data_IF_033631691499
#
_entry.id   IF_033631691499
#
_cell.length_a   1.000
_cell.length_b   1.000
_cell.length_c   1.000
_cell.angle_alpha   90.00
_cell.angle_beta   90.00
_cell.angle_gamma   90.00
#
_symmetry.space_group_name_H-M   'P 1'
#
loop_
_entity.id
_entity.type
_entity.pdbx_description
1 polymer ?
#
# COMPACT_ATOMS: atom_id res chain seq x y z
N UNK A 1 -15.82 -12.17 10.40
CA UNK A 1 -17.21 -12.54 9.14
C UNK A 1 -16.67 -13.09 8.04
N UNK A 2 -15.89 -13.47 7.25
CA UNK A 2 -15.70 -13.75 6.13
C UNK A 2 -15.49 -15.22 6.41
N UNK A 3 -14.59 -15.65 7.34
CA UNK A 3 -14.20 -17.32 7.36
C UNK A 3 -15.50 -17.98 7.09
N UNK A 4 -16.02 -17.03 8.33
CA UNK A 4 -17.65 -18.02 8.63
C UNK A 4 -18.90 -18.52 7.49
N UNK A 5 -18.76 -17.31 6.30
CA UNK A 5 -19.41 -17.09 4.80
C UNK A 5 -19.15 -18.28 4.49
N UNK A 6 -17.66 -19.05 4.23
CA UNK A 6 -17.20 -19.71 3.40
C UNK A 6 -17.53 -21.01 4.12
N UNK A 7 -17.64 -21.36 5.23
CA UNK A 7 -17.88 -22.37 5.98
C UNK A 7 -19.47 -22.48 5.99
N UNK A 8 -20.71 -22.02 5.95
CA UNK A 8 -21.74 -22.23 5.45
C UNK A 8 -22.42 -22.37 3.94
N UNK A 9 -21.17 -21.40 3.08
CA UNK A 9 -21.39 -22.01 1.92
C UNK A 9 -20.71 -22.69 1.16
N UNK A 10 -19.62 -23.38 1.82
CA UNK A 10 -18.31 -24.12 1.21
C UNK A 10 -18.89 -25.59 1.40
N UNK A 11 -19.68 -25.96 2.20
CA UNK A 11 -20.59 -27.55 2.74
C UNK A 11 -21.76 -27.93 1.64
N UNK A 12 -22.29 -27.07 0.65
CA UNK A 12 -23.26 -27.28 0.06
C UNK A 12 -22.75 -27.01 -1.51
N UNK A 13 -22.33 -28.01 -1.67
CA UNK A 13 -21.86 -28.20 -3.48
C UNK A 13 -23.22 -27.88 -4.36
N UNK A 14 -23.65 -26.83 -4.47
CA UNK A 14 -24.82 -26.09 -5.19
C UNK A 14 -23.94 -26.30 -6.60
N UNK A 15 -24.51 -27.38 -7.26
CA UNK A 15 -23.96 -27.28 -9.20
C UNK A 15 -25.07 -25.85 -9.81
N UNK A 16 -24.78 -24.96 -9.78
CA UNK A 16 -24.80 -23.54 -10.64
C UNK A 16 -24.02 -22.37 -9.66
N UNK A 17 -24.43 -21.13 -9.59
CA UNK A 17 -24.24 -20.06 -9.69
C UNK A 17 -23.99 -19.89 -7.97
N UNK A 18 -22.97 -19.64 -6.66
CA UNK A 18 -23.76 -19.23 -5.28
C UNK A 18 -24.00 -18.08 -5.40
N UNK A 19 -25.34 -18.07 -4.78
CA UNK A 19 -25.95 -16.76 -4.06
C UNK A 19 -25.03 -15.99 -4.05
N UNK A 20 -24.88 -14.91 -4.22
CA UNK A 20 -24.09 -13.95 -4.01
C UNK A 20 -24.97 -12.38 -3.12
N UNK A 21 -24.52 -11.51 -2.86
CA UNK A 21 -24.87 -9.83 -2.20
C UNK A 21 -24.60 -9.15 -3.46
N UNK A 22 -23.53 -9.82 -4.52
CA UNK A 22 -23.25 -8.68 -5.60
C UNK A 22 -24.58 -8.80 -6.46
N UNK A 23 -25.55 -7.73 -6.81
CA UNK A 23 -26.92 -7.54 -7.58
C UNK A 23 -26.01 -7.21 -8.92
N UNK A 24 -25.15 -7.93 -9.46
CA UNK A 24 -24.99 -7.87 -10.57
C UNK A 24 -25.76 -7.33 -11.99
N UNK A 25 -25.34 -5.98 -12.72
CA UNK A 25 -26.07 -5.31 -13.77
C UNK A 25 -27.10 -4.25 -13.50
N UNK A 26 -26.84 -3.87 -11.82
CA UNK A 26 -28.04 -2.89 -11.65
C UNK A 26 -27.35 -1.91 -11.24
N UNK A 27 -26.72 -1.33 -11.30
CA UNK A 27 -25.39 -0.27 -10.72
C UNK A 27 -24.53 0.90 -11.69
N UNK A 28 -25.32 0.50 -12.98
CA UNK A 28 -24.22 1.28 -13.96
C UNK A 28 -24.63 2.67 -13.81
N UNK A 29 -25.86 3.16 -13.96
CA UNK A 29 -25.85 4.38 -14.11
C UNK A 29 -25.26 5.09 -12.93
N UNK A 30 -25.46 4.11 -11.42
CA UNK A 30 -25.13 4.97 -10.02
C UNK A 30 -23.99 6.15 -10.39
N UNK A 31 -22.56 6.26 -11.37
CA UNK A 31 -21.59 6.97 -10.60
C UNK A 31 -22.27 8.36 -11.62
N UNK A 32 -22.87 8.48 -12.51
CA UNK A 32 -23.92 9.32 -13.51
C UNK A 32 -25.10 9.89 -12.71
N UNK A 33 -25.81 9.23 -11.79
CA UNK A 33 -26.99 9.51 -11.28
C UNK A 33 -27.59 10.59 -10.49
N UNK A 34 -28.33 11.50 -10.63
CA UNK A 34 -28.67 11.93 -9.84
C UNK A 34 -28.86 11.73 -8.15
N UNK A 35 -29.48 12.45 -6.68
CA UNK A 35 -29.28 11.89 -5.75
C UNK A 35 -30.60 10.89 -5.48
N UNK A 36 -31.87 11.38 -6.66
CA UNK A 36 -33.62 10.73 -6.47
C UNK A 36 -32.68 8.69 -7.33
N UNK A 37 -31.94 9.05 -8.40
CA UNK A 37 -31.71 7.89 -9.04
C UNK A 37 -30.55 6.58 -8.00
N UNK A 38 -29.20 7.41 -7.39
CA UNK A 38 -28.98 7.06 -6.22
C UNK A 38 -29.89 6.49 -5.12
N UNK A 39 -30.34 6.67 -4.72
CA UNK A 39 -31.27 6.91 -3.79
C UNK A 39 -32.00 5.07 -4.56
N UNK A 40 -32.97 5.52 -5.34
CA UNK A 40 -33.57 4.39 -5.80
C UNK A 40 -32.50 3.00 -6.41
N UNK A 41 -31.64 3.24 -6.56
CA UNK A 41 -30.35 2.03 -7.04
C UNK A 41 -30.26 1.35 -5.38
N UNK A 42 -29.50 2.41 -4.25
CA UNK A 42 -28.98 2.07 -3.49
C UNK A 42 -30.42 1.05 -2.62
N UNK A 43 -31.77 1.22 -2.47
CA UNK A 43 -33.15 0.61 -1.81
C UNK A 43 -32.98 -0.37 -3.05
N UNK A 44 -32.77 -1.08 -3.95
CA UNK A 44 -32.82 -2.14 -4.70
C UNK A 44 -31.87 -3.15 -4.41
N UNK A 45 -31.14 -2.36 -4.06
CA UNK A 45 -30.04 -3.06 -3.20
C UNK A 45 -29.77 -3.84 -2.12
N UNK A 46 -30.59 -2.82 -0.91
CA UNK A 46 -30.85 -3.22 -0.17
C UNK A 46 -32.37 -3.79 0.29
N UNK A 47 -32.66 -4.13 -1.23
CA UNK A 47 -34.39 -4.94 -0.85
C UNK A 47 -33.84 -6.54 -1.30
N UNK A 48 -32.62 -6.41 -2.75
CA UNK A 48 -32.23 -7.60 -3.18
C UNK A 48 -31.57 -8.42 -1.66
N UNK A 49 -30.51 -7.90 -0.98
CA UNK A 49 -29.55 -7.91 -0.20
C UNK A 49 -30.62 -8.27 1.17
N UNK A 50 -31.97 -7.96 1.25
CA UNK A 50 -32.76 -8.40 2.85
C UNK A 50 -33.30 -9.57 2.12
N UNK A 51 -34.18 -9.38 0.94
CA UNK A 51 -34.66 -10.61 -0.20
C UNK A 51 -33.97 -11.75 -0.05
N UNK A 52 -32.88 -12.04 -0.53
CA UNK A 52 -31.72 -13.05 -0.18
C UNK A 52 -31.93 -13.74 0.97
N UNK A 53 -31.43 -12.79 1.85
CA UNK A 53 -31.32 -13.43 3.54
C UNK A 53 -32.80 -13.91 3.81
N UNK A 54 -34.07 -13.11 3.62
CA UNK A 54 -34.61 -14.03 3.91
C UNK A 54 -35.60 -15.02 3.12
N UNK A 55 -35.05 -15.47 1.84
CA UNK A 55 -35.27 -16.71 0.87
C UNK A 55 -34.73 -17.69 1.93
N UNK A 56 -33.05 -17.33 1.97
CA UNK A 56 -32.31 -18.66 2.65
C UNK A 56 -32.73 -18.81 3.82
N UNK A 57 -33.37 -18.14 4.38
CA UNK A 57 -33.71 -18.79 5.97
C UNK A 57 -35.27 -19.59 5.81
N UNK A 58 -36.07 -18.91 4.52
CA UNK A 58 -37.53 -18.99 4.66
C UNK A 58 -38.29 -20.29 4.00
N UNK A 59 -37.33 -20.39 2.19
CA UNK A 59 -37.57 -20.72 1.26
C UNK A 59 -37.84 -22.48 1.60
N UNK A 60 -38.95 -22.92 1.17
CA UNK A 60 -39.03 -24.81 1.68
C UNK A 60 -38.02 -25.76 0.38
N UNK A 61 -37.78 -24.91 -1.04
CA UNK A 61 -37.21 -25.74 -2.03
C UNK A 61 -35.95 -25.76 -1.32
N UNK A 62 -35.03 -25.08 -0.42
CA UNK A 62 -34.28 -24.90 0.51
C UNK A 62 -33.50 -26.30 1.16
N UNK A 63 -32.73 -27.41 1.29
CA UNK A 63 -33.07 -27.90 2.78
C UNK A 63 -32.96 -27.62 3.98
N UNK A 64 -33.73 -28.40 5.03
CA UNK A 64 -33.87 -27.95 6.18
C UNK A 64 -33.12 -27.47 6.92
N UNK A 65 -32.07 -28.04 7.10
CA UNK A 65 -30.38 -28.15 7.70
C UNK A 65 -29.42 -26.81 7.24
N UNK A 66 -29.93 -26.35 5.79
CA UNK A 66 -29.63 -25.19 5.32
C UNK A 66 -30.21 -23.64 5.97
N UNK A 67 -32.00 -24.25 5.92
CA UNK A 67 -32.52 -23.07 6.60
C UNK A 67 -32.41 -22.79 7.79
N UNK A 68 -32.44 -23.69 8.97
CA UNK A 68 -31.67 -23.47 9.77
C UNK A 68 -30.45 -22.82 10.36
N UNK A 69 -29.66 -22.89 9.74
CA UNK A 69 -28.52 -22.69 9.64
C UNK A 69 -28.28 -21.35 9.16
N UNK A 70 -29.42 -20.62 8.25
CA UNK A 70 -28.95 -19.41 7.78
C UNK A 70 -29.85 -18.69 9.10
N UNK A 71 -31.37 -19.70 9.67
CA UNK A 71 -32.07 -18.17 10.89
C UNK A 71 -31.16 -17.97 11.73
N UNK A 72 -29.69 -18.62 12.12
CA UNK A 72 -29.10 -18.03 12.93
C UNK A 72 -28.25 -16.58 12.61
N UNK A 73 -28.14 -16.59 11.28
CA UNK A 73 -27.53 -14.96 11.08
C UNK A 73 -28.69 -13.79 10.68
N UNK A 74 -28.72 -12.69 10.65
CA UNK A 74 -29.03 -11.67 10.54
C UNK A 74 -28.33 -10.36 10.88
N UNK A 75 -29.40 -9.06 10.64
CA UNK A 75 -28.33 -7.72 10.95
C UNK A 75 -27.76 -7.50 12.44
N UNK A 76 -26.77 -7.29 11.96
CA UNK A 76 -26.16 -6.60 13.69
C UNK A 76 -26.96 -5.77 14.62
N UNK A 77 -27.15 -6.01 15.50
CA UNK A 77 -28.37 -5.28 16.23
C UNK A 77 -27.94 -4.13 17.30
N UNK A 78 -26.58 -4.23 17.08
CA UNK A 78 -25.46 -2.96 17.24
C UNK A 78 -25.09 -2.36 16.28
N UNK A 79 -24.69 -2.15 14.95
CA UNK A 79 -24.44 -1.64 14.40
C UNK A 79 -25.73 -1.04 13.56
N UNK A 80 -25.82 0.10 12.97
CA UNK A 80 -26.06 1.15 11.86
C UNK A 80 -27.74 1.00 12.57
N UNK A 81 -28.34 1.54 14.22
CA UNK A 81 -29.58 1.68 14.49
C UNK A 81 -30.06 2.08 13.99
N UNK A 82 -29.49 3.52 13.28
CA UNK A 82 -30.33 5.08 12.97
C UNK A 82 -30.84 4.20 11.25
N UNK A 83 -30.48 3.27 11.03
CA UNK A 83 -30.54 2.88 9.66
C UNK A 83 -31.33 1.52 9.68
N UNK A 84 -32.31 0.99 10.57
CA UNK A 84 -33.18 -0.56 10.94
C UNK A 84 -31.89 -1.57 10.31
N UNK A 85 -30.66 -1.01 11.27
CA UNK A 85 -29.54 -1.78 11.41
C UNK A 85 -28.63 -2.39 9.68
N UNK A 86 -29.33 -1.81 8.57
CA UNK A 86 -28.51 -2.07 7.36
C UNK A 86 -27.91 -0.59 7.40
N UNK A 87 -26.53 -0.95 6.57
CA UNK A 87 -25.28 0.06 6.20
C UNK A 87 -26.19 1.27 5.82
N UNK A 88 -25.83 2.68 6.03
CA UNK A 88 -26.70 3.52 4.73
C UNK A 88 -26.19 4.20 3.67
N UNK A 89 -24.95 3.03 3.52
CA UNK A 89 -24.35 3.50 2.04
C UNK A 89 -24.42 2.55 1.45
N UNK A 90 -24.27 2.42 0.03
CA UNK A 90 -24.05 1.56 -1.29
C UNK A 90 -22.56 1.14 -0.92
N UNK A 91 -22.07 0.20 -0.65
CA UNK A 91 -20.49 -0.54 -1.11
C UNK A 91 -20.14 -0.18 -2.63
N UNK A 92 -19.78 1.32 -2.69
CA UNK A 92 -18.91 1.03 -4.43
C UNK A 92 -17.54 0.47 -4.72
N UNK A 93 -17.64 -0.14 -5.10
CA UNK A 93 -15.78 -0.77 -5.08
C UNK A 93 -15.31 -0.31 -6.12
N UNK A 94 -15.81 -0.12 -7.25
CA UNK A 94 -15.13 0.86 -8.43
C UNK A 94 -16.45 1.87 -8.64
N UNK A 95 -15.85 2.87 -9.33
CA UNK A 95 -16.14 3.98 -10.07
C UNK A 95 -15.21 4.68 -10.77
N UNK A 96 -15.82 6.14 -10.65
CA UNK A 96 -14.72 6.97 -11.46
C UNK A 96 -13.47 7.21 -10.47
N UNK A 97 -12.64 7.37 -11.38
CA UNK A 97 -10.94 7.48 -10.91
C UNK A 97 -10.99 8.99 -11.78
N UNK A 98 -9.83 9.56 -10.74
CA UNK A 98 -8.86 10.44 -11.33
C UNK A 98 -7.93 10.28 -12.77
N UNK A 99 -8.14 11.22 -13.56
CA UNK A 99 -6.56 11.34 -14.37
C UNK A 99 -5.50 11.69 -13.32
N UNK A 100 -4.51 10.92 -12.86
CA UNK A 100 -3.64 11.91 -11.86
C UNK A 100 -2.34 11.90 -13.16
N UNK A 101 -1.45 12.47 -11.97
CA UNK A 101 -0.14 12.97 -12.41
C UNK A 101 0.93 11.24 -12.71
N UNK A 102 0.29 10.14 -12.17
CA UNK A 102 0.70 9.05 -12.42
C UNK A 102 -0.83 8.12 -12.45
N UNK A 103 -0.34 6.76 -13.19
CA UNK A 103 -1.35 5.87 -13.64
C UNK A 103 -0.87 4.90 -13.02
N UNK A 104 -1.56 4.28 -11.90
CA UNK A 104 -1.24 2.70 -11.32
C UNK A 104 -1.49 1.68 -12.15
N UNK A 105 -0.59 1.03 -12.57
CA UNK A 105 -1.03 -0.32 -13.30
C UNK A 105 -0.95 -1.71 -12.74
N UNK A 106 -1.19 -3.06 -13.25
CA UNK A 106 -0.64 -4.10 -12.66
C UNK A 106 1.12 -4.17 -12.59
N UNK A 107 1.26 -3.62 -13.16
CA UNK A 107 2.93 -3.90 -13.50
C UNK A 107 3.38 -2.97 -12.22
N UNK A 108 2.98 -2.05 -11.71
CA UNK A 108 3.41 -1.29 -10.24
C UNK A 108 2.85 -2.77 -9.03
N UNK A 109 1.88 -3.39 -9.39
CA UNK A 109 1.52 -4.75 -8.33
C UNK A 109 2.08 -6.09 -8.79
N UNK A 110 3.18 -5.82 -9.67
CA UNK A 110 3.60 -7.31 -9.95
C UNK A 110 5.22 -7.62 -9.52
N UNK A 111 5.53 -8.51 -9.35
CA UNK A 111 7.38 -8.73 -8.91
C UNK A 111 7.99 -8.22 -10.42
N UNK A 112 9.09 -8.01 -10.37
CA UNK A 112 9.63 -7.85 -11.50
C UNK A 112 10.20 -8.94 -12.59
N UNK A 113 10.97 -9.76 -11.26
CA UNK A 113 11.33 -11.02 -11.79
C UNK A 113 11.04 -12.33 -10.41
N UNK A 114 11.44 -13.14 -10.52
CA UNK A 114 11.30 -14.18 -9.46
C UNK A 114 12.61 -13.71 -8.44
N UNK A 115 11.61 -14.33 -7.33
CA UNK A 115 12.13 -14.00 -5.89
C UNK A 115 12.45 -12.36 -5.63
N UNK A 116 12.22 -11.60 -6.38
CA UNK A 116 11.96 -10.08 -6.53
C UNK A 116 11.05 -9.57 -6.22
N UNK A 117 10.86 -8.22 -5.55
CA UNK A 117 9.91 -7.34 -5.37
C UNK A 117 9.48 -6.64 -6.44
N UNK A 118 8.29 -6.09 -6.16
CA UNK A 118 7.58 -5.07 -6.89
C UNK A 118 8.45 -3.72 -7.05
N UNK A 119 8.26 -3.22 -8.28
CA UNK A 119 8.94 -2.05 -8.53
C UNK A 119 8.94 -1.13 -7.24
N UNK A 120 9.62 -0.38 -7.40
CA UNK A 120 9.76 0.63 -5.77
C UNK A 120 9.62 1.99 -6.41
N UNK A 121 8.29 2.88 -6.02
CA UNK A 121 8.61 3.91 -6.08
C UNK A 121 9.28 5.32 -4.88
N UNK A 122 9.94 5.82 -5.52
CA UNK A 122 10.49 7.25 -4.20
C UNK A 122 9.80 7.84 -3.46
N UNK A 123 8.65 8.09 -4.04
CA UNK A 123 7.47 8.93 -3.56
C UNK A 123 6.20 7.84 -3.35
N UNK A 124 6.81 6.62 -2.84
CA UNK A 124 5.32 6.00 -2.11
C UNK A 124 5.13 6.74 -0.71
N UNK A 125 4.28 6.22 -0.43
CA UNK A 125 3.53 6.76 0.88
C UNK A 125 2.93 5.63 1.37
N UNK A 126 2.19 4.37 0.89
CA UNK A 126 1.62 3.52 1.35
C UNK A 126 2.11 2.27 0.53
N UNK A 127 1.43 1.07 1.75
CA UNK A 127 1.73 -0.35 0.57
C UNK A 127 0.43 -0.53 0.25
N UNK A 128 0.13 -1.48 -0.91
CA UNK A 128 -0.93 -2.31 -0.61
C UNK A 128 -0.38 -3.91 -1.47
N UNK A 129 -0.91 -4.87 -0.89
CA UNK A 129 -0.80 -6.10 -0.48
C UNK A 129 -2.08 -7.50 -1.33
N UNK A 130 -3.28 -6.47 -1.17
CA UNK A 130 -4.23 -7.38 -1.98
C UNK A 130 -4.08 -7.98 -2.80
N UNK A 131 -4.37 -9.33 -3.14
CA UNK A 131 -4.79 -9.38 -4.89
C UNK A 131 -5.64 -8.66 -5.78
N UNK A 132 -4.72 -8.35 -6.77
CA UNK A 132 -5.57 -7.96 -7.47
C UNK A 132 -6.80 -8.42 -7.99
N UNK A 133 -8.22 -8.08 -7.65
CA UNK A 133 -9.19 -8.41 -7.59
C UNK A 133 -10.27 -7.57 -8.42
N UNK A 134 -11.29 -7.91 -9.10
CA UNK A 134 -12.50 -7.64 -9.70
C UNK A 134 -13.78 -8.17 -9.40
N UNK A 135 -14.82 -7.54 -9.03
CA UNK A 135 -16.00 -8.74 -9.07
C UNK A 135 -16.58 -8.14 -10.32
N UNK A 136 -17.64 -9.73 -10.92
CA UNK A 136 -18.40 -9.59 -12.03
C UNK A 136 -19.27 -8.40 -11.92
N UNK A 137 -18.97 -7.91 -13.70
CA UNK A 137 -20.24 -6.67 -13.69
C UNK A 137 -21.30 -6.79 -14.27
N UNK A 138 -21.27 -8.36 -15.39
CA UNK A 138 -22.82 -8.96 -15.47
C UNK A 138 -23.07 -10.15 -14.82
N UNK A 139 -24.71 -10.19 -14.98
CA UNK A 139 -25.27 -11.76 -14.57
C UNK A 139 -23.81 -12.87 -15.21
N UNK A 140 -23.97 -14.24 -15.51
CA UNK A 140 -23.53 -15.18 -15.83
C UNK A 140 -24.37 -15.11 -17.12
N UNK A 141 -23.33 -15.03 -18.19
CA UNK A 141 -24.17 -15.47 -19.73
C UNK A 141 -23.41 -17.12 -20.29
N UNK A 142 -24.51 -17.95 -19.90
CA UNK A 142 -24.13 -19.32 -20.47
C UNK A 142 -23.46 -19.50 -21.78
N UNK A 143 -23.82 -18.66 -22.68
CA UNK A 143 -23.45 -18.59 -23.67
C UNK A 143 -21.76 -18.11 -24.10
N UNK A 144 -21.11 -17.59 -23.39
CA UNK A 144 -19.94 -16.87 -23.33
C UNK A 144 -18.88 -17.89 -22.67
N UNK A 145 -17.67 -18.11 -22.85
CA UNK A 145 -16.53 -18.70 -22.87
C UNK A 145 -16.38 -18.84 -21.32
N UNK A 146 -16.07 -17.34 -20.72
CA UNK A 146 -15.76 -17.17 -19.50
C UNK A 146 -17.10 -16.89 -18.23
N UNK A 147 -16.58 -17.26 -16.86
CA UNK A 147 -17.76 -17.18 -16.05
C UNK A 147 -18.09 -16.27 -15.55
N UNK A 148 -18.21 -15.14 -15.97
CA UNK A 148 -18.45 -13.57 -15.59
C UNK A 148 -17.70 -12.64 -16.44
N UNK A 149 -18.30 -11.57 -16.98
CA UNK A 149 -17.56 -10.16 -17.49
C UNK A 149 -17.31 -9.87 -16.50
N UNK A 150 -16.29 -9.14 -16.36
CA UNK A 150 -14.99 -8.11 -15.93
C UNK A 150 -14.51 -8.96 -14.60
N UNK A 151 -14.68 -10.17 -13.94
CA UNK A 151 -14.64 -11.08 -13.30
C UNK A 151 -12.95 -11.44 -13.39
N UNK A 152 -12.10 -10.67 -12.40
CA UNK A 152 -10.88 -11.46 -12.25
C UNK A 152 -10.28 -11.63 -10.73
N UNK A 153 -9.77 -12.80 -10.23
CA UNK A 153 -8.87 -12.89 -9.06
C UNK A 153 -7.50 -12.94 -9.71
N UNK A 154 -6.57 -12.73 -9.27
CA UNK A 154 -5.08 -12.62 -9.81
C UNK A 154 -3.97 -13.20 -8.49
N UNK A 155 -4.29 -13.55 -6.99
CA UNK A 155 -3.05 -13.67 -6.51
C UNK A 155 -2.12 -14.06 -7.02
N UNK A 156 -1.49 -14.82 -7.83
CA UNK A 156 -0.25 -15.56 -8.12
C UNK A 156 0.25 -14.94 -9.01
N UNK A 157 -0.10 -13.00 -9.41
CA UNK A 157 0.61 -12.56 -10.20
C UNK A 157 1.06 -11.09 -9.19
N UNK A 158 -0.28 -11.28 -8.21
CA UNK A 158 0.14 -10.18 -7.41
C UNK A 158 1.20 -10.29 -6.18
N UNK A 159 1.68 -9.36 -6.32
CA UNK A 159 3.11 -8.85 -5.40
C UNK A 159 2.82 -7.54 -4.34
N UNK A 160 2.87 -7.77 -3.07
CA UNK A 160 3.35 -6.31 -2.34
C UNK A 160 4.03 -5.36 -2.46
N UNK A 161 3.12 -4.12 -2.92
CA UNK A 161 3.61 -2.87 -4.11
C UNK A 161 4.03 -1.61 -3.06
N UNK A 162 4.69 -0.71 -3.26
CA UNK A 162 4.78 0.59 -3.12
C UNK A 162 3.65 1.28 -4.15
N UNK A 163 3.07 2.32 -3.02
CA UNK A 163 1.60 3.18 -3.74
C UNK A 163 2.01 5.14 -3.80
N UNK A 164 2.88 5.35 -4.55
CA UNK A 164 3.28 6.46 -4.74
C UNK A 164 2.01 7.83 -4.55
N UNK A 165 2.73 8.99 -4.12
CA UNK A 165 2.25 9.96 -3.79
C UNK A 165 1.09 10.48 -4.61
N UNK A 166 1.83 10.67 -6.19
CA UNK A 166 1.32 11.06 -7.23
C UNK A 166 0.14 10.78 -7.88
N UNK A 167 0.05 9.24 -7.44
CA UNK A 167 -1.55 8.90 -7.97
C UNK A 167 -2.89 9.52 -7.09
N UNK A 168 -2.76 10.63 -6.14
CA UNK A 168 -3.59 11.30 -5.55
C UNK A 168 -3.92 13.01 -6.38
N UNK A 169 -2.46 12.95 -6.67
CA UNK A 169 -2.40 14.38 -7.49
C UNK A 169 -2.88 14.27 -9.34
N UNK A 170 -4.34 15.31 -9.65
CA UNK A 170 -4.93 15.52 -10.37
C UNK A 170 -4.04 15.80 -11.78
N UNK A 171 -4.40 14.98 -12.89
CA UNK A 171 -3.39 15.60 -14.28
C UNK A 171 -3.38 17.19 -14.31
N UNK A 172 -2.44 17.34 -15.27
CA UNK A 172 -2.03 18.96 -15.16
C UNK A 172 -1.76 20.03 -14.21
N UNK A 173 -2.12 20.81 -14.18
CA UNK A 173 -1.40 22.05 -13.00
C UNK A 173 -2.72 23.24 -12.74
N UNK A 174 -3.78 22.78 -13.25
CA UNK A 174 -4.83 23.84 -12.78
C UNK A 174 -5.67 23.78 -11.36
N UNK A 175 -5.10 22.76 -10.35
CA UNK A 175 -5.74 22.33 -9.14
C UNK A 175 -4.08 22.42 -8.11
N UNK A 176 -3.79 23.02 -7.69
CA UNK A 176 -2.72 22.98 -6.65
C UNK A 176 -2.82 22.13 -5.02
N UNK A 177 -4.35 22.54 -4.71
CA UNK A 177 -4.96 22.29 -3.51
C UNK A 177 -5.33 20.85 -3.17
N UNK A 178 -5.20 20.14 -4.23
CA UNK A 178 -6.34 18.96 -4.82
C UNK A 178 -5.57 17.42 -4.32
N UNK A 179 -5.72 17.20 -2.88
CA UNK A 179 -5.50 15.79 -3.47
C UNK A 179 -6.59 14.61 -3.26
N UNK A 180 -6.69 13.30 -3.98
CA UNK A 180 -8.07 12.49 -4.39
C UNK A 180 -7.58 10.84 -3.21
N UNK A 181 -8.17 10.49 -2.00
CA UNK A 181 -7.61 9.22 -1.57
C UNK A 181 -7.96 7.99 -2.08
N UNK A 182 -9.63 7.89 -2.11
CA UNK A 182 -10.54 7.23 -2.66
C UNK A 182 -10.06 6.50 -4.28
N UNK A 183 -10.67 7.96 -4.67
CA UNK A 183 -10.84 7.69 -6.25
C UNK A 183 -9.63 7.94 -6.85
N UNK A 184 -8.53 7.24 -6.44
CA UNK A 184 -6.99 7.59 -7.09
C UNK A 184 -6.93 7.05 -8.83
N UNK A 185 -5.51 7.65 -10.11
CA UNK A 185 -5.72 7.12 -10.45
C UNK A 185 -4.90 5.99 -10.79
N UNK A 186 -5.65 4.49 -11.18
CA UNK A 186 -4.94 4.03 -11.75
C UNK A 186 -6.13 3.53 -12.88
N UNK A 187 -5.53 2.48 -13.65
CA UNK A 187 -5.93 1.50 -14.19
C UNK A 187 -6.97 0.72 -13.87
N UNK A 188 -8.27 0.12 -14.54
CA UNK A 188 -8.99 -0.82 -13.69
C UNK A 188 -8.12 -1.95 -12.86
N UNK A 189 -7.65 -2.90 -13.70
CA UNK A 189 -6.64 -3.93 -12.99
C UNK A 189 -5.67 -3.31 -12.26
N UNK A 190 -5.10 -2.60 -12.00
CA UNK A 190 -4.02 -1.78 -10.85
C UNK A 190 -5.29 -0.99 -9.60
N UNK A 191 -6.52 -0.59 -9.82
CA UNK A 191 -7.55 -0.64 -9.21
C UNK A 191 -7.50 -1.82 -7.90
N UNK A 192 -7.62 -2.64 -8.97
CA UNK A 192 -7.97 -4.14 -7.93
C UNK A 192 -7.13 -4.19 -6.60
N UNK A 193 -5.97 -4.10 -6.52
CA UNK A 193 -5.32 -3.97 -5.35
C UNK A 193 -5.58 -2.52 -4.33
N UNK A 194 -5.82 -1.53 -4.90
CA UNK A 194 -5.78 -0.09 -4.30
C UNK A 194 -7.08 0.19 -3.70
N UNK A 195 -8.09 -0.23 -4.15
CA UNK A 195 -9.43 -0.21 -3.54
C UNK A 195 -9.89 -0.47 -2.44
N UNK A 196 -8.94 -1.38 -1.80
CA UNK A 196 -9.43 -1.72 -0.09
C UNK A 196 -9.08 -0.51 0.75
N UNK A 197 -10.02 -0.35 1.87
CA UNK A 197 -10.29 0.69 2.97
C UNK A 197 -9.02 0.74 3.45
N UNK A 198 -8.13 -0.19 3.89
CA UNK A 198 -6.73 0.10 4.28
C UNK A 198 -6.05 1.16 3.96
N UNK A 199 -6.15 0.96 2.82
CA UNK A 199 -5.04 1.29 1.32
C UNK A 199 -5.24 2.89 1.90
N UNK A 200 -6.72 2.88 1.51
CA UNK A 200 -7.56 4.63 1.30
C UNK A 200 -7.13 5.31 2.38
N UNK A 201 -7.40 4.49 3.83
CA UNK A 201 -6.76 4.86 5.67
C UNK A 201 -5.58 5.76 5.55
N UNK A 202 -4.55 4.96 4.63
CA UNK A 202 -2.82 5.49 4.32
C UNK A 202 -3.09 6.59 3.89
N UNK A 203 -3.61 6.26 2.65
CA UNK A 203 -3.78 7.81 1.97
C UNK A 203 -4.30 8.81 2.10
N UNK A 204 -5.52 8.65 2.73
CA UNK A 204 -6.17 10.13 3.95
C UNK A 204 -4.84 10.50 4.82
N UNK A 205 -4.38 9.60 5.87
CA UNK A 205 -3.35 10.33 6.18
C UNK A 205 -2.27 10.98 5.94
N UNK A 206 -1.47 10.10 4.55
CA UNK A 206 -0.52 10.77 3.58
C UNK A 206 -0.92 12.24 3.31
N UNK A 207 -2.39 11.87 2.94
CA UNK A 207 -2.71 13.62 2.17
C UNK A 207 -3.21 14.75 3.40
N UNK A 208 -3.75 14.21 4.84
CA UNK A 208 -3.89 15.11 5.87
C UNK A 208 -2.02 15.75 6.48
N UNK A 209 -1.06 14.79 6.07
CA UNK A 209 0.29 15.08 6.67
C UNK A 209 0.81 15.92 5.13
N UNK A 210 0.62 15.56 3.87
CA UNK A 210 0.84 16.43 3.13
C UNK A 210 0.25 17.93 2.77
N UNK A 211 -1.20 18.12 3.36
CA UNK A 211 -1.65 19.61 3.46
C UNK A 211 -1.44 20.26 4.78
N UNK A 212 -0.94 19.28 5.58
CA UNK A 212 -0.10 19.97 7.00
C UNK A 212 1.28 21.26 6.43
N UNK A 213 1.86 20.05 5.33
CA UNK A 213 3.59 20.57 4.97
C UNK A 213 3.15 21.59 4.55
N UNK A 214 2.36 21.72 3.09
CA UNK A 214 1.77 22.49 2.55
C UNK A 214 1.42 24.07 2.85
N UNK A 215 0.82 23.75 4.12
CA UNK A 215 -0.34 25.01 4.69
C UNK A 215 1.17 25.82 5.74
N UNK A 216 2.01 24.86 6.03
CA UNK A 216 2.83 25.72 6.74
C UNK A 216 4.67 26.24 7.01
N UNK A 217 4.52 25.90 4.86
CA UNK A 217 5.60 25.93 4.10
C UNK A 217 6.01 27.43 4.70
N UNK A 218 7.08 27.71 4.59
CA UNK A 218 7.45 29.23 4.94
C UNK A 218 8.42 29.82 3.40
N UNK A 219 8.19 30.99 2.62
CA UNK A 219 7.64 31.97 3.79
C UNK A 219 5.92 32.47 3.54
N UNK A 220 5.36 31.24 2.78
CA UNK A 220 3.72 31.43 2.19
C UNK A 220 3.61 29.60 2.19
N UNK A 221 2.02 29.41 2.16
CA UNK A 221 1.98 27.84 1.71
C UNK A 221 2.39 27.39 0.52
N UNK A 222 2.67 26.88 -0.07
CA UNK A 222 2.72 25.71 -1.29
C UNK A 222 1.69 25.00 -2.05
N UNK A 223 2.15 24.46 -3.40
CA UNK A 223 1.28 23.71 -3.90
C UNK A 223 0.97 22.19 -2.80
N UNK A 224 0.21 21.36 -3.09
CA UNK A 224 0.11 19.98 -2.75
C UNK A 224 1.47 19.47 -4.04
N UNK A 225 1.38 19.88 -4.99
CA UNK A 225 2.47 19.03 -6.05
C UNK A 225 3.65 19.35 -5.23
N UNK A 226 4.30 20.26 -5.10
CA UNK A 226 5.67 20.85 -4.41
C UNK A 226 5.80 20.26 -2.71
N UNK A 227 5.18 19.38 -2.50
CA UNK A 227 4.97 18.79 -0.87
C UNK A 227 6.78 18.01 -1.12
N UNK A 228 7.84 18.59 -0.20
CA UNK A 228 8.66 17.78 -0.39
C UNK A 228 8.51 16.27 0.28
N UNK A 229 9.13 15.23 -0.88
CA UNK A 229 8.74 14.12 -0.46
C UNK A 229 9.31 13.40 1.15
N UNK A 230 10.54 13.46 1.04
CA UNK A 230 11.58 13.38 1.96
C UNK A 230 10.94 13.40 3.48
N UNK A 231 10.61 14.83 3.43
CA UNK A 231 9.65 15.48 4.84
C UNK A 231 8.36 15.05 4.75
N UNK A 232 7.39 14.86 3.95
CA UNK A 232 5.86 13.67 3.97
C UNK A 232 6.34 12.17 4.61
N UNK A 233 7.22 11.77 4.10
CA UNK A 233 7.58 10.20 4.37
C UNK A 233 8.16 10.12 5.86
N UNK A 234 9.34 10.80 6.35
CA UNK A 234 9.63 11.50 7.67
C UNK A 234 8.54 11.82 8.46
N UNK A 235 7.98 12.12 8.42
CA UNK A 235 6.47 12.36 9.50
C UNK A 235 5.79 11.11 9.00
N UNK A 236 5.60 10.66 8.24
CA UNK A 236 4.79 9.04 7.76
C UNK A 236 5.14 8.32 8.84
N UNK A 237 6.32 7.82 8.83
CA UNK A 237 7.28 7.09 9.30
C UNK A 237 7.44 7.15 10.72
N UNK A 238 7.64 8.25 11.27
CA UNK A 238 6.99 8.65 12.46
C UNK A 238 5.45 8.08 12.98
N UNK A 239 4.77 8.28 12.50
CA UNK A 239 3.49 7.72 12.78
C UNK A 239 3.28 6.34 12.73
N UNK A 240 4.16 5.76 12.11
CA UNK A 240 4.46 4.25 12.30
C UNK A 240 3.82 3.60 10.75
N UNK A 241 3.74 4.45 9.78
CA UNK A 241 3.36 4.28 8.65
C UNK A 241 4.28 3.57 7.64
N UNK A 242 3.76 2.29 7.01
CA UNK A 242 4.22 1.35 6.05
C UNK A 242 4.10 2.18 4.81
N UNK A 243 5.12 2.78 4.06
CA UNK A 243 5.85 2.77 2.86
C UNK A 243 6.35 1.64 2.21
N UNK A 244 6.92 0.93 2.46
CA UNK A 244 7.23 -0.08 1.48
C UNK A 244 6.96 -1.82 2.51
N UNK A 245 6.59 -2.87 2.08
CA UNK A 245 6.53 -3.97 2.25
C UNK A 245 7.95 -4.98 2.65
N UNK A 246 7.69 -5.20 4.24
CA UNK A 246 9.10 -6.49 4.28
C UNK A 246 8.45 -7.27 5.27
N UNK A 247 8.78 -9.05 4.93
CA UNK A 247 8.16 -9.74 5.59
C UNK A 247 8.51 -9.48 7.71
N UNK A 248 10.02 -9.09 7.27
CA UNK A 248 10.53 -9.25 8.44
C UNK A 248 11.13 -7.73 8.96
N UNK A 249 10.27 -6.82 9.19
CA UNK A 249 10.34 -5.35 9.51
C UNK A 249 10.96 -4.90 11.01
N UNK A 250 11.68 -3.91 11.27
CA UNK A 250 11.88 -4.04 13.13
C UNK A 250 10.88 -3.19 13.12
N UNK A 251 10.45 -3.01 14.56
CA UNK A 251 9.50 -1.93 15.41
C UNK A 251 9.14 -1.11 14.99
N UNK A 252 8.26 -0.31 14.93
CA UNK A 252 7.48 0.82 14.51
C UNK A 252 8.13 2.18 14.96
N UNK A 253 7.87 1.37 16.20
CA UNK A 253 8.71 2.58 16.85
C UNK A 253 10.19 3.26 17.08
N UNK A 254 10.85 2.30 16.35
CA UNK A 254 12.81 2.22 16.20
C UNK A 254 13.23 3.13 15.07
N UNK A 255 14.12 3.96 15.47
CA UNK A 255 15.00 4.68 14.17
C UNK A 255 15.29 3.55 12.83
N UNK A 256 15.41 2.48 13.05
CA UNK A 256 15.78 1.49 12.06
C UNK A 256 14.81 1.15 11.32
N UNK A 257 13.31 1.11 11.84
CA UNK A 257 12.46 1.17 11.00
C UNK A 257 11.83 2.03 10.30
N UNK A 258 12.38 3.70 10.41
CA UNK A 258 12.31 4.12 9.77
C UNK A 258 13.15 4.48 8.51
N UNK A 259 14.31 4.10 8.79
CA UNK A 259 15.55 4.42 8.15
C UNK A 259 15.61 3.12 7.02
N UNK A 260 14.73 2.02 7.25
CA UNK A 260 14.81 0.52 6.72
C UNK A 260 13.79 0.48 5.46
N UNK A 261 12.48 1.44 5.79
CA UNK A 261 11.44 2.24 5.49
C UNK A 261 12.15 3.27 4.04
N UNK A 262 12.68 4.39 4.71
CA UNK A 262 12.83 5.44 3.78
C UNK A 262 14.10 5.08 2.55
N UNK A 263 14.53 3.92 2.95
CA UNK A 263 15.87 3.38 2.03
C UNK A 263 15.29 2.40 1.34
N UNK A 264 14.05 1.69 1.43
CA UNK A 264 13.58 0.97 0.43
C UNK A 264 12.65 1.38 -0.83
N UNK A 265 12.17 2.75 -0.59
CA UNK A 265 11.91 2.80 -1.73
C UNK A 265 12.29 4.06 -2.60
N UNK A 266 13.70 3.80 -2.21
CA UNK A 266 14.85 4.29 -2.86
C UNK A 266 15.88 3.32 -3.39
N UNK A 267 15.18 2.09 -3.14
CA UNK A 267 16.15 1.02 -4.31
C UNK A 267 17.12 0.73 -3.68
N UNK A 268 17.31 0.30 -1.95
CA UNK A 268 18.19 -0.44 -1.73
C UNK A 268 18.19 -1.80 -1.19
N UNK A 269 17.07 -2.41 -1.47
CA UNK A 269 16.74 -3.43 -1.08
C UNK A 269 15.70 -4.27 -2.35
N UNK A 270 15.90 -5.42 -2.94
CA UNK A 270 15.68 -6.00 -4.10
C UNK A 270 14.80 -7.09 -3.62
N UNK A 271 14.51 -7.72 -2.48
CA UNK A 271 13.42 -8.41 -1.81
C UNK A 271 12.27 -8.23 -0.90
N UNK A 272 11.57 -8.95 -0.63
CA UNK A 272 10.55 -8.24 0.94
C UNK A 272 11.25 -9.08 2.31
N UNK A 273 13.13 -9.09 2.07
CA UNK A 273 13.70 -9.28 3.54
C UNK A 273 14.58 -8.51 3.78
N UNK A 274 14.44 -7.92 4.58
CA UNK A 274 15.31 -6.59 5.04
C UNK A 274 16.61 -6.82 5.76
N UNK A 275 16.01 -8.01 6.49
CA UNK A 275 17.58 -8.65 6.95
C UNK A 275 18.55 -7.46 8.10
N UNK A 276 17.77 -7.09 8.95
CA UNK A 276 18.40 -5.64 9.30
C UNK A 276 19.42 -6.31 10.52
N UNK A 277 19.36 -7.19 10.77
CA UNK A 277 20.16 -8.22 11.75
C UNK A 277 21.27 -8.88 11.09
N UNK A 278 21.65 -8.88 9.78
CA UNK A 278 22.78 -9.63 9.01
C UNK A 278 23.67 -9.27 9.49
N UNK A 279 24.90 -9.35 9.14
CA UNK A 279 25.78 -8.58 8.56
C UNK A 279 25.96 -8.17 7.38
N UNK A 280 26.66 -7.17 6.49
CA UNK A 280 26.79 -6.87 5.36
C UNK A 280 27.97 -8.14 5.33
N UNK A 281 27.69 -7.83 3.85
CA UNK A 281 28.79 -8.27 2.74
C UNK A 281 29.49 -7.13 1.87
N UNK A 282 30.55 -7.09 1.35
CA UNK A 282 30.99 -5.73 1.12
C UNK A 282 30.39 -5.34 -0.03
N UNK A 283 29.40 -6.51 -1.11
CA UNK A 283 29.35 -6.14 -2.30
C UNK A 283 27.64 -5.32 -1.75
N UNK A 284 26.96 -6.01 -0.18
CA UNK A 284 25.71 -5.24 -0.24
C UNK A 284 26.54 -3.86 -0.06
N UNK A 285 27.19 -3.36 0.93
CA UNK A 285 27.98 -2.52 1.63
C UNK A 285 28.19 -1.26 0.06
N UNK A 286 28.96 -1.76 -0.29
CA UNK A 286 29.20 -1.10 -1.87
C UNK A 286 28.11 -0.52 -2.64
N UNK A 287 27.12 -1.88 -2.99
CA UNK A 287 25.88 -1.14 -3.58
C UNK A 287 24.97 0.25 -2.58
N UNK A 288 25.01 -0.21 -1.60
CA UNK A 288 24.12 0.59 -0.36
C UNK A 288 24.70 2.46 -0.33
N UNK A 289 25.70 2.64 -0.97
CA UNK A 289 27.07 3.53 -0.29
C UNK A 289 26.90 4.22 -1.82
N UNK A 290 26.71 3.40 -3.11
CA UNK A 290 26.89 4.04 -4.43
C UNK A 290 25.76 4.57 -4.36
N UNK A 291 24.48 3.62 -3.84
CA UNK A 291 22.87 4.45 -4.65
C UNK A 291 22.73 5.78 -3.45
N UNK A 292 23.47 6.13 -1.98
CA UNK A 292 23.12 6.65 -1.36
C UNK A 292 23.84 7.86 -1.98
N UNK A 293 25.30 8.09 -2.42
CA UNK A 293 25.79 8.50 -3.33
C UNK A 293 25.10 9.49 -4.54
N UNK A 294 24.92 8.44 -5.33
CA UNK A 294 24.18 8.89 -6.50
C UNK A 294 22.44 9.54 -5.81
N UNK A 295 21.64 9.66 -5.18
CA UNK A 295 20.77 10.30 -4.39
C UNK A 295 21.01 11.09 -3.94
N UNK A 296 22.29 11.68 -3.33
CA UNK A 296 22.85 13.19 -2.96
C UNK A 296 23.66 13.85 -4.02
N UNK A 297 23.60 13.24 -4.91
CA UNK A 297 24.86 13.63 -5.85
C UNK A 297 25.90 14.00 -5.58
N UNK A 298 26.54 12.97 -4.81
CA UNK A 298 28.24 13.03 -4.69
C UNK A 298 28.91 12.38 -5.61
N UNK A 299 30.28 12.80 -5.79
CA UNK A 299 31.25 12.02 -6.60
C UNK A 299 31.09 10.59 -5.58
N UNK A 300 30.99 9.75 -6.86
CA UNK A 300 31.60 8.35 -6.81
C UNK A 300 32.86 8.05 -6.37
N UNK A 301 33.33 7.52 -5.31
CA UNK A 301 34.72 6.99 -4.79
C UNK A 301 34.94 6.35 -6.10
N UNK A 302 36.33 5.93 -6.28
CA UNK A 302 36.88 5.32 -7.22
C UNK A 302 36.99 3.89 -7.04
N UNK A 303 37.42 3.40 -5.65
CA UNK A 303 37.05 2.06 -5.28
C UNK A 303 36.62 2.09 -3.44
N UNK A 304 36.03 1.65 -2.94
CA UNK A 304 35.91 0.96 -1.81
C UNK A 304 36.74 -0.18 -1.40
N UNK A 305 37.64 0.06 -0.60
CA UNK A 305 39.15 -0.60 -0.54
C UNK A 305 39.09 -2.37 -0.49
N UNK A 306 40.06 -2.93 -0.43
CA UNK A 306 40.39 -4.25 -0.91
C UNK A 306 40.46 -5.10 -0.32
N UNK A 307 39.11 -4.55 1.29
CA UNK A 307 38.87 -5.74 2.18
C UNK A 307 37.84 -7.30 1.31
N UNK A 308 38.37 -8.12 2.09
CA UNK A 308 37.55 -9.27 1.13
C UNK A 308 36.46 -9.75 2.28
N UNK A 309 36.88 -9.23 3.14
CA UNK A 309 35.04 -9.86 4.67
C UNK A 309 34.40 -9.03 4.77
N UNK A 310 33.22 -9.28 5.60
CA UNK A 310 32.16 -8.26 5.89
C UNK A 310 33.06 -6.91 6.42
N UNK A 311 32.60 -5.64 5.88
CA UNK A 311 32.93 -4.62 6.16
C UNK A 311 32.82 -4.28 7.51
N UNK A 312 34.04 -3.62 8.38
CA UNK A 312 34.08 -3.39 9.80
C UNK A 312 33.03 -1.66 10.06
N UNK A 313 32.91 -1.54 10.91
CA UNK A 313 32.42 -0.01 11.80
C UNK A 313 33.87 1.34 11.52
N UNK A 314 34.70 0.79 11.43
CA UNK A 314 36.13 1.28 10.91
C UNK A 314 36.03 1.70 9.19
N UNK A 315 35.91 0.58 8.67
CA UNK A 315 35.69 0.49 6.63
C UNK A 315 34.52 1.39 6.37
N UNK A 316 33.33 1.27 7.17
CA UNK A 316 32.26 2.19 6.96
C UNK A 316 32.40 3.50 7.17
N UNK A 317 33.19 3.92 7.94
CA UNK A 317 33.32 5.24 8.49
C UNK A 317 34.23 5.72 7.55
N UNK A 318 35.58 5.11 7.08
CA UNK A 318 36.65 5.79 6.25
C UNK A 318 35.53 5.66 4.83
N UNK A 319 35.18 4.80 4.47
CA UNK A 319 33.92 4.94 3.44
C UNK A 319 33.50 6.18 3.18
N UNK A 320 32.39 6.51 4.33
CA UNK A 320 31.88 7.31 4.22
C UNK A 320 32.44 8.98 4.60
N UNK A 321 33.71 8.90 5.59
CA UNK A 321 34.05 9.98 5.69
C UNK A 321 34.78 10.78 4.67
N UNK A 322 35.28 9.44 3.43
CA UNK A 322 35.62 10.06 2.27
C UNK A 322 34.73 10.63 1.24
N UNK A 323 33.48 9.77 1.12
CA UNK A 323 32.75 10.29 0.32
C UNK A 323 31.87 10.91 0.61
N UNK A 324 31.60 11.38 1.46
CA UNK A 324 31.29 13.26 2.29
C UNK A 324 32.16 14.07 3.11
N UNK A 325 33.60 13.79 2.33
CA UNK A 325 34.25 14.85 2.97
C UNK A 325 34.36 15.76 4.27
N UNK A 326 34.27 14.47 5.20
CA UNK A 326 34.00 14.39 6.78
C UNK A 326 35.39 13.94 7.59
N UNK A 327 35.73 14.29 8.49
CA UNK A 327 36.23 13.97 9.39
C UNK A 327 36.42 12.41 10.01
N UNK A 328 36.33 11.42 10.24
CA UNK A 328 36.12 10.77 11.01
C UNK A 328 35.57 10.53 12.38
N UNK A 329 35.94 11.47 13.08
CA UNK A 329 35.73 12.13 14.27
C UNK A 329 33.51 12.93 14.20
N UNK A 330 33.94 13.65 12.67
CA UNK A 330 32.73 14.72 12.44
C UNK A 330 31.77 13.57 11.90
N UNK A 331 31.89 12.67 11.42
CA UNK A 331 30.91 11.55 10.98
C UNK A 331 30.45 10.52 11.97
N UNK A 332 31.48 10.43 13.14
CA UNK A 332 30.84 9.43 14.11
C UNK A 332 29.93 9.99 15.19
N UNK A 333 30.09 11.48 15.15
CA UNK A 333 29.00 11.76 15.51
C UNK A 333 27.98 12.55 15.10
N UNK A 334 28.00 13.04 13.91
CA UNK A 334 26.85 13.01 13.00
C UNK A 334 26.05 11.18 12.65
N UNK A 335 26.46 10.28 12.75
CA UNK A 335 26.45 8.77 12.81
C UNK A 335 25.52 8.97 13.89
N UNK A 336 25.80 9.39 15.30
CA UNK A 336 25.53 9.09 17.07
C UNK A 336 25.91 8.11 17.35
N UNK A 337 27.33 7.59 16.72
CA UNK A 337 28.75 6.44 17.69
C UNK A 337 29.06 6.67 18.41
N UNK A 338 28.25 6.71 19.56
CA UNK A 338 29.05 7.06 21.10
C UNK A 338 29.55 5.89 21.14
N UNK A 339 29.49 4.68 20.97
CA UNK A 339 30.23 3.03 21.08
C UNK A 339 30.81 2.90 19.85
N UNK A 340 31.70 3.24 19.46
CA UNK A 340 32.39 3.17 17.90
C UNK A 340 33.39 2.07 18.52
N UNK A 341 33.01 0.89 17.71
CA UNK A 341 34.47 -0.66 17.72
C UNK A 341 34.92 -0.75 16.14
N UNK A 342 36.28 0.27 15.92
CA UNK A 342 36.55 -0.20 14.68
C UNK A 342 36.64 -1.70 13.95
N UNK A 343 36.69 -2.48 14.78
CA UNK A 343 37.12 -3.91 14.13
C UNK A 343 35.39 -4.36 14.32
N UNK A 344 34.48 -4.09 14.69
CA UNK A 344 33.09 -4.81 14.66
C UNK A 344 32.85 -4.93 13.24
N UNK A 345 32.14 -6.05 12.57
CA UNK A 345 31.33 -6.06 12.04
C UNK A 345 29.82 -4.79 12.26
N UNK A 346 29.61 -4.57 10.45
CA UNK A 346 28.26 -3.66 10.54
C UNK A 346 26.85 -4.49 9.75
N UNK A 347 26.22 -3.96 11.05
CA UNK A 347 24.47 -5.22 10.37
C UNK A 347 24.06 -3.73 9.17
N UNK A 348 22.88 -4.90 8.24
CA UNK A 348 22.73 -3.83 7.23
C UNK A 348 21.70 -2.59 8.20
N UNK A 349 21.03 -3.33 9.14
CA UNK A 349 19.81 -2.03 9.63
C UNK A 349 20.47 -0.93 10.15
N UNK A 350 21.92 -1.00 10.83
CA UNK A 350 22.99 -0.65 11.35
C UNK A 350 23.42 0.58 10.01
N UNK A 351 23.45 0.03 9.14
CA UNK A 351 24.07 1.22 8.02
C UNK A 351 23.05 1.87 7.44
N UNK A 352 21.69 1.31 7.43
CA UNK A 352 20.41 2.23 7.35
C UNK A 352 20.50 3.42 8.46
N UNK A 353 20.33 3.04 9.54
CA UNK A 353 20.21 4.48 10.44
C UNK A 353 21.36 5.27 10.73
N UNK A 354 22.58 5.02 10.00
CA UNK A 354 23.66 5.75 9.68
C UNK A 354 23.36 6.53 8.50
N UNK A 355 23.12 6.40 7.42
CA UNK A 355 22.82 7.28 6.15
C UNK A 355 21.68 8.05 6.56
N UNK A 356 20.49 7.38 7.14
CA UNK A 356 19.24 8.05 7.47
C UNK A 356 19.68 9.06 8.40
N UNK A 357 20.40 9.24 9.56
CA UNK A 357 21.00 10.67 10.28
C UNK A 357 21.87 11.06 8.99
N UNK A 358 21.73 11.02 7.95
CA UNK A 358 23.22 11.87 7.33
C UNK A 358 22.16 11.95 6.68
N UNK A 359 21.37 11.74 6.12
CA UNK A 359 20.54 12.44 5.26
C UNK A 359 20.10 13.79 5.72
N UNK A 360 19.57 14.01 6.85
CA UNK A 360 19.03 14.66 7.39
C UNK A 360 19.90 16.05 8.02
N UNK A 361 20.93 15.72 8.02
CA UNK A 361 22.30 16.76 8.40
C UNK A 361 22.83 16.92 6.95
N UNK A 362 22.37 18.62 6.82
CA UNK A 362 23.11 19.31 5.63
C UNK A 362 24.61 19.69 6.20
#
# INVERSE_FOLDING_TARGET
>A
MEQRRHDLLGNFRFRGDIPSTDFLGTNYDYPDADWHQREAISEAHRRYILGLLYFLQTDPRLPDEFRVAAQHWGLAADEFTESDNFPPQLYVREARRIVGAYVFTEHDARSVAEGKRAPVHEDSIAVAEYPIDSHATTPRNPKEPYLHEGFFYLPQITAPSCVPYRIMLPAGRRLDNLLVCGAVSATHIGFGTLRLEPVWMALGQAAGVAAHLALVSSPRPISVRSVPIDRLQRLLLRQGQVIAFFNDLPSPESEEFAAVQFFAVRGFFDTYEAQTREQLDKSTAQKMLHRFAELKRLPLPHAFGTANEAPTQGDIVRWLSALLNLSPEALRQRCGLSAFRPDEPVTRGQLCVWLYRLWWQN
#
